data_IF_789157659237
#
_entry.id   IF_789157659237
#
_cell.length_a   1.000
_cell.length_b   1.000
_cell.length_c   1.000
_cell.angle_alpha   90.00
_cell.angle_beta   90.00
_cell.angle_gamma   90.00
#
_symmetry.space_group_name_H-M   'P 1'
#
loop_
_entity.id
_entity.type
_entity.pdbx_description
1 polymer ?
#
# COMPACT_ATOMS: atom_id res chain seq x y z
N UNK A 1 -27.18 -35.41 5.25
CA UNK A 1 -26.37 -35.69 5.92
C UNK A 1 -25.22 -34.65 5.98
N UNK A 2 -24.15 -35.06 5.36
CA UNK A 2 -22.90 -33.96 5.25
C UNK A 2 -23.21 -32.75 4.98
N UNK A 3 -24.50 -32.39 4.26
CA UNK A 3 -24.35 -31.41 3.57
C UNK A 3 -25.42 -30.35 4.32
N UNK A 4 -26.22 -30.67 5.64
CA UNK A 4 -26.43 -30.42 6.69
C UNK A 4 -25.60 -29.84 7.72
N UNK A 5 -24.61 -30.65 8.16
CA UNK A 5 -23.68 -30.59 8.78
C UNK A 5 -23.04 -29.55 8.52
N UNK A 6 -22.29 -29.22 6.98
CA UNK A 6 -21.75 -28.09 6.85
C UNK A 6 -22.08 -26.81 6.78
N UNK A 7 -23.46 -26.70 6.38
CA UNK A 7 -24.26 -25.35 6.50
C UNK A 7 -24.77 -24.74 7.74
N UNK A 8 -24.31 -25.87 8.70
CA UNK A 8 -24.69 -25.69 10.48
C UNK A 8 -23.03 -24.94 11.02
N UNK A 9 -21.97 -25.72 10.85
CA UNK A 9 -20.55 -25.21 10.51
C UNK A 9 -20.68 -23.36 10.09
N UNK A 10 -21.18 -23.44 9.23
CA UNK A 10 -21.42 -22.57 8.20
C UNK A 10 -22.23 -21.31 8.75
N UNK A 11 -22.98 -21.73 9.26
CA UNK A 11 -23.93 -20.68 10.42
C UNK A 11 -23.28 -20.28 11.73
N UNK A 12 -22.48 -21.34 12.48
CA UNK A 12 -21.75 -20.81 13.36
C UNK A 12 -20.44 -19.87 13.26
N UNK A 13 -20.02 -19.47 12.22
CA UNK A 13 -18.95 -18.79 12.13
C UNK A 13 -19.57 -17.42 12.03
N UNK A 14 -20.98 -16.98 11.84
CA UNK A 14 -21.19 -15.88 12.19
C UNK A 14 -20.68 -15.17 13.60
N UNK A 15 -19.71 -13.55 13.67
CA UNK A 15 -19.38 -13.06 14.29
C UNK A 15 -20.15 -12.90 15.53
N UNK A 16 -20.18 -13.64 16.92
CA UNK A 16 -21.68 -13.32 17.99
C UNK A 16 -20.96 -11.76 18.07
N UNK A 17 -21.62 -10.90 17.43
CA UNK A 17 -22.12 -9.46 17.35
C UNK A 17 -23.11 -9.33 18.94
N UNK A 18 -22.20 -9.72 19.64
CA UNK A 18 -22.61 -9.26 21.02
C UNK A 18 -22.86 -8.19 21.55
N UNK A 19 -24.06 -7.16 21.66
CA UNK A 19 -23.90 -5.47 22.14
C UNK A 19 -21.94 -5.54 22.50
N UNK A 20 -20.97 -5.48 21.64
CA UNK A 20 -19.33 -5.10 22.58
C UNK A 20 -19.78 -3.95 23.39
N UNK A 21 -19.14 -3.79 24.01
CA UNK A 21 -19.38 -2.38 24.92
C UNK A 21 -18.33 -1.43 24.86
N UNK A 22 -19.11 -0.70 24.23
CA UNK A 22 -17.87 0.78 23.85
C UNK A 22 -16.70 0.48 24.18
N UNK A 23 -14.83 0.18 22.84
CA UNK A 23 -13.98 0.15 23.20
C UNK A 23 -13.73 1.02 24.44
N UNK A 24 -13.30 1.08 25.45
CA UNK A 24 -12.73 1.90 26.67
C UNK A 24 -12.03 2.87 26.34
N UNK A 25 -11.69 4.13 26.45
CA UNK A 25 -10.84 5.09 26.45
C UNK A 25 -9.38 4.47 26.09
N UNK A 26 -9.01 3.79 26.88
CA UNK A 26 -7.87 3.07 26.88
C UNK A 26 -7.52 2.48 25.30
N UNK A 27 -8.25 1.58 25.47
CA UNK A 27 -8.56 0.95 23.85
C UNK A 27 -8.41 1.73 22.58
N UNK A 28 -9.04 2.97 22.69
CA UNK A 28 -9.11 3.67 22.07
C UNK A 28 -8.05 4.22 21.80
N UNK A 29 -7.39 4.80 22.70
CA UNK A 29 -6.02 5.72 22.23
C UNK A 29 -4.74 4.40 22.09
N UNK A 30 -5.11 3.44 22.31
CA UNK A 30 -4.04 2.41 22.06
C UNK A 30 -4.11 1.64 20.46
N UNK A 31 -5.29 1.91 19.92
CA UNK A 31 -5.68 1.69 18.52
C UNK A 31 -5.02 3.15 17.65
N UNK A 32 -5.30 4.29 18.54
CA UNK A 32 -4.37 5.23 17.51
C UNK A 32 -3.13 5.12 17.52
N UNK A 33 -2.44 5.08 18.78
CA UNK A 33 -1.04 5.13 18.91
C UNK A 33 -0.49 4.28 17.84
N UNK A 34 -1.51 2.34 17.21
CA UNK A 34 -1.04 1.80 16.90
C UNK A 34 -1.27 2.18 15.31
N UNK A 35 -2.10 2.60 15.29
CA UNK A 35 -2.39 3.40 13.53
C UNK A 35 -1.51 4.47 13.32
N UNK A 36 -0.99 5.17 14.22
CA UNK A 36 0.28 6.53 14.20
C UNK A 36 1.32 5.27 13.86
N UNK A 37 1.47 4.54 14.19
CA UNK A 37 3.02 3.38 14.15
C UNK A 37 2.98 3.17 12.87
N UNK A 38 1.86 2.60 12.44
CA UNK A 38 1.93 1.94 11.07
C UNK A 38 1.89 3.26 9.81
N UNK A 39 0.98 4.37 10.27
CA UNK A 39 1.40 5.31 9.33
C UNK A 39 3.18 5.20 9.59
N UNK A 40 3.82 5.70 10.30
CA UNK A 40 5.17 6.04 10.27
C UNK A 40 6.00 5.05 9.75
N UNK A 41 5.44 3.86 9.86
CA UNK A 41 6.63 2.58 9.63
C UNK A 41 6.10 2.60 8.17
N UNK A 42 5.17 2.71 7.37
CA UNK A 42 4.83 2.97 6.17
C UNK A 42 5.62 4.29 5.47
N UNK A 43 6.16 5.11 6.18
CA UNK A 43 7.00 6.52 5.44
C UNK A 43 8.37 5.90 5.84
N UNK A 44 8.98 5.03 6.47
CA UNK A 44 9.97 4.42 6.48
C UNK A 44 10.54 3.74 5.57
N UNK A 45 9.36 2.88 5.11
CA UNK A 45 9.56 2.02 4.34
C UNK A 45 9.76 2.90 3.13
N UNK A 46 9.12 3.64 2.73
CA UNK A 46 8.57 4.59 1.52
C UNK A 46 10.50 4.75 1.39
N UNK A 47 11.06 5.44 2.40
CA UNK A 47 12.44 6.34 2.38
C UNK A 47 13.45 5.16 2.31
N UNK A 48 13.27 4.06 3.02
CA UNK A 48 14.35 2.81 2.50
C UNK A 48 14.37 2.19 1.03
N UNK A 49 13.12 2.61 0.37
CA UNK A 49 12.54 2.35 -1.12
C UNK A 49 13.76 3.36 -1.88
N UNK A 50 13.18 4.18 -1.66
CA UNK A 50 14.39 5.39 -2.68
C UNK A 50 15.17 5.39 -1.82
N UNK A 51 15.86 5.03 -1.07
CA UNK A 51 17.70 5.22 -0.99
C UNK A 51 17.97 4.17 -1.57
N UNK A 52 17.70 2.73 -1.71
CA UNK A 52 17.92 1.67 -2.47
C UNK A 52 17.89 2.04 -3.94
N UNK A 53 16.80 2.59 -4.36
CA UNK A 53 16.82 2.66 -5.69
C UNK A 53 17.66 3.79 -6.18
N UNK A 54 18.28 4.98 -5.51
CA UNK A 54 19.37 5.70 -5.51
C UNK A 54 20.38 4.94 -5.76
N UNK A 55 21.04 4.17 -4.77
CA UNK A 55 22.38 3.37 -4.74
C UNK A 55 21.96 2.54 -5.49
N UNK A 56 21.08 1.75 -5.93
CA UNK A 56 21.04 1.27 -7.92
C UNK A 56 21.82 1.83 -8.79
N UNK A 57 20.73 3.21 -8.98
CA UNK A 57 21.15 3.57 -9.92
C UNK A 57 22.61 4.43 -10.08
N UNK A 58 23.10 4.86 -9.35
CA UNK A 58 24.59 4.97 -8.91
C UNK A 58 25.68 3.80 -8.98
N UNK A 59 25.40 2.59 -8.38
CA UNK A 59 26.13 1.63 -8.85
C UNK A 59 25.88 1.47 -10.35
N UNK A 60 24.81 1.28 -11.15
CA UNK A 60 24.86 0.88 -12.14
C UNK A 60 25.33 2.10 -13.55
N UNK A 61 25.65 3.35 -13.09
CA UNK A 61 26.09 4.51 -13.66
C UNK A 61 27.96 4.64 -13.43
N UNK A 62 28.24 3.89 -12.02
CA UNK A 62 29.66 4.14 -11.96
C UNK A 62 30.02 2.56 -12.66
N UNK A 63 29.28 1.52 -12.84
CA UNK A 63 29.76 0.38 -13.45
C UNK A 63 29.47 0.77 -14.96
N UNK A 64 28.74 1.47 -15.47
CA UNK A 64 28.99 1.71 -17.35
C UNK A 64 30.09 2.56 -17.05
N UNK A 65 30.59 3.50 -16.65
CA UNK A 65 31.71 4.45 -16.68
C UNK A 65 32.55 3.43 -16.66
N UNK A 66 32.95 2.68 -15.17
CA UNK A 66 34.16 1.50 -15.57
C UNK A 66 34.53 0.82 -16.51
N UNK A 67 33.23 -0.07 -17.15
CA UNK A 67 33.05 -0.49 -18.40
C UNK A 67 33.22 0.28 -19.80
N UNK A 68 33.13 1.55 -19.99
CA UNK A 68 33.77 2.73 -20.99
C UNK A 68 32.24 2.43 -21.65
N UNK A 69 31.23 2.48 -21.22
CA UNK A 69 29.83 2.62 -21.65
C UNK A 69 29.75 4.35 -21.38
N UNK A 70 28.88 4.94 -23.05
CA UNK A 70 28.42 5.78 -22.53
C UNK A 70 26.93 5.77 -21.81
N UNK A 71 26.66 6.35 -21.05
CA UNK A 71 25.16 6.13 -20.43
C UNK A 71 24.75 7.66 -20.77
N UNK A 72 22.93 7.97 -21.03
CA UNK A 72 22.23 8.71 -20.85
C UNK A 72 22.37 9.53 -19.21
N UNK A 73 22.45 10.77 -19.04
CA UNK A 73 22.73 11.51 -18.18
C UNK A 73 21.36 11.24 -17.20
N UNK A 74 21.71 11.00 -15.63
CA UNK A 74 20.52 10.17 -14.96
C UNK A 74 19.63 11.92 -15.00
N UNK A 75 18.36 11.31 -15.26
CA UNK A 75 16.71 12.04 -14.73
C UNK A 75 17.33 12.79 -13.33
N UNK A 76 16.61 14.34 -12.95
CA UNK A 76 16.79 14.45 -11.44
C UNK A 76 15.68 13.85 -10.87
N UNK A 77 15.89 12.75 -9.76
CA UNK A 77 14.72 12.68 -8.50
C UNK A 77 14.56 13.41 -7.72
N UNK A 78 13.95 13.40 -7.13
CA UNK A 78 13.53 14.56 -6.14
C UNK A 78 14.27 13.34 -4.84
N UNK A 79 14.46 14.12 -3.57
CA UNK A 79 15.64 14.01 -2.87
C UNK A 79 14.95 12.71 -1.85
N UNK A 80 15.83 11.73 -0.98
CA UNK A 80 14.47 10.83 -0.37
C UNK A 80 14.77 11.48 1.05
N UNK A 81 13.24 11.94 1.26
CA UNK A 81 13.05 12.64 2.43
C UNK A 81 12.84 12.01 4.02
N UNK A 82 13.79 12.09 4.73
CA UNK A 82 13.45 10.95 6.08
C UNK A 82 12.28 11.41 6.89
N UNK A 83 11.29 10.96 7.62
CA UNK A 83 10.57 11.04 8.46
C UNK A 83 10.64 11.01 9.20
N UNK A 84 11.91 11.42 9.73
CA UNK A 84 12.39 11.41 11.62
C UNK A 84 11.96 10.82 12.53
N UNK A 85 12.06 11.05 13.65
CA UNK A 85 12.00 9.96 14.61
C UNK A 85 10.24 9.86 14.51
N UNK A 86 9.63 8.32 15.13
CA UNK A 86 8.26 8.46 15.79
C UNK A 86 8.02 9.79 16.55
N UNK A 87 7.34 10.24 16.70
CA UNK A 87 6.26 10.64 17.61
C UNK A 87 5.37 10.89 17.57
N UNK A 88 4.33 10.39 18.82
CA UNK A 88 3.12 10.10 18.87
C UNK A 88 2.04 11.37 20.12
N UNK A 89 1.62 12.18 18.94
CA UNK A 89 0.82 13.03 20.32
C UNK A 89 -0.36 13.12 20.30
N UNK A 90 -0.91 12.75 21.64
CA UNK A 90 -2.61 11.92 21.99
C UNK A 90 -3.17 12.44 21.70
N UNK A 91 -3.08 14.29 20.98
CA UNK A 91 -4.05 15.39 21.28
C UNK A 91 -4.10 15.59 19.47
N UNK A 92 -2.96 15.21 18.96
CA UNK A 92 -3.43 15.45 17.23
C UNK A 92 -4.20 14.64 17.05
N UNK A 93 -5.70 14.89 16.61
CA UNK A 93 -6.73 14.04 16.30
C UNK A 93 -5.91 13.65 14.86
N UNK A 94 -5.93 12.57 14.88
CA UNK A 94 -5.10 11.62 13.19
C UNK A 94 -6.15 12.42 12.32
N UNK A 95 -5.94 13.16 11.01
CA UNK A 95 -6.66 13.37 10.17
C UNK A 95 -6.88 12.20 9.11
N UNK A 96 -8.20 11.99 9.25
CA UNK A 96 -8.75 10.83 8.17
C UNK A 96 -8.00 10.73 7.15
N UNK A 97 -6.64 10.08 7.00
CA UNK A 97 -6.17 10.03 5.50
C UNK A 97 -6.09 8.38 5.34
N UNK A 98 -6.72 7.59 5.80
CA UNK A 98 -7.31 6.33 5.10
C UNK A 98 -8.14 6.01 4.61
N UNK A 99 -8.11 7.04 2.83
CA UNK A 99 -9.37 7.22 2.19
C UNK A 99 -8.66 7.39 0.55
N UNK A 100 -7.44 6.83 0.17
CA UNK A 100 -7.27 6.89 -1.00
C UNK A 100 -5.94 5.56 -1.33
N UNK A 101 -6.08 4.62 -0.75
CA UNK A 101 -4.82 3.72 -1.77
C UNK A 101 -5.62 3.04 -2.36
N UNK A 102 -6.64 4.03 -3.60
CA UNK A 102 -6.77 3.67 -5.12
C UNK A 102 -6.57 4.98 -5.64
N UNK A 103 -6.22 5.16 -7.06
CA UNK A 103 -6.48 6.27 -7.90
C UNK A 103 -8.09 5.84 -8.71
N UNK A 104 -8.98 6.78 -7.79
CA UNK A 104 -10.27 6.43 -8.47
C UNK A 104 -10.28 6.52 -10.28
N UNK A 105 -9.65 6.93 -10.72
CA UNK A 105 -9.89 6.05 -12.53
C UNK A 105 -9.75 5.20 -12.36
N UNK A 106 -9.21 4.37 -11.70
CA UNK A 106 -8.96 2.31 -11.96
C UNK A 106 -10.39 2.07 -11.70
N UNK A 107 -11.18 2.94 -10.83
CA UNK A 107 -12.76 1.97 -10.49
C UNK A 107 -13.78 2.75 -11.66
N UNK A 108 -13.33 3.41 -12.43
CA UNK A 108 -13.75 4.26 -13.27
C UNK A 108 -13.99 3.71 -14.92
N UNK A 109 -12.95 2.78 -15.32
CA UNK A 109 -12.31 2.45 -16.26
C UNK A 109 -11.39 1.05 -15.90
N UNK A 110 -12.41 0.12 -15.72
CA UNK A 110 -11.56 -1.43 -15.56
C UNK A 110 -11.29 -1.61 -17.86
N UNK A 111 -9.72 -2.06 -17.71
CA UNK A 111 -9.43 -2.11 -19.46
C UNK A 111 -9.76 -3.25 -19.71
N UNK A 112 -11.13 -4.21 -19.05
CA UNK A 112 -11.33 -5.10 -19.98
C UNK A 112 -12.76 -5.13 -20.50
N UNK A 113 -12.69 -4.59 -21.49
CA UNK A 113 -14.03 -4.51 -22.88
C UNK A 113 -14.70 -5.82 -23.19
N UNK A 114 -15.65 -6.58 -22.70
CA UNK A 114 -16.12 -7.68 -22.87
C UNK A 114 -16.02 -8.54 -25.03
N UNK A 115 -15.23 -7.74 -25.54
CA UNK A 115 -14.75 -8.26 -26.75
C UNK A 115 -14.75 -10.06 -26.80
N UNK A 116 -15.34 -10.56 -26.88
CA UNK A 116 -14.61 -11.83 -27.64
C UNK A 116 -13.79 -12.03 -28.31
N UNK A 117 -13.02 -13.05 -28.18
CA UNK A 117 -11.40 -12.66 -28.90
C UNK A 117 -11.34 -12.99 -30.27
N UNK A 118 -12.61 -13.34 -30.70
CA UNK A 118 -12.30 -14.10 -32.07
C UNK A 118 -12.66 -13.34 -33.21
N UNK A 119 -12.18 -12.21 -33.29
CA UNK A 119 -12.98 -10.79 -34.49
C UNK A 119 -11.61 -10.28 -34.96
N UNK A 120 -10.63 -10.18 -34.67
CA UNK A 120 -9.57 -9.70 -34.79
C UNK A 120 -8.58 -10.08 -36.36
N UNK A 121 -9.22 -9.31 -37.02
CA UNK A 121 -8.79 -9.66 -38.68
C UNK A 121 -7.80 -8.87 -38.74
N UNK A 122 -6.36 -9.04 -39.30
CA UNK A 122 -4.92 -8.51 -39.71
C UNK A 122 -5.67 -7.74 -40.54
N UNK A 123 -4.98 -6.23 -41.19
CA UNK A 123 -5.47 -5.36 -41.70
C UNK A 123 -5.57 -3.61 -41.39
N UNK A 124 -4.26 -2.88 -41.29
CA UNK A 124 -3.81 -1.91 -42.06
C UNK A 124 -2.63 -1.75 -41.63
#
# INVERSE_FOLDING_TARGET
MKKIAALIIALAAAPALAKLPPPTPEAAAKAKETAAKAAWSGKMDAFRLCRVQDEVAATYFERAKAAGKTTRAPMATPECKDPGPFVYNAEDKPREASGAHSPADTAAKPPSTPAPAAEQKPGQ
#
